data_IF_993910534594
#
_entry.id   IF_993910534594
#
_cell.length_a   1.000
_cell.length_b   1.000
_cell.length_c   1.000
_cell.angle_alpha   90.00
_cell.angle_beta   90.00
_cell.angle_gamma   90.00
#
_symmetry.space_group_name_H-M   'P 1'
#
loop_
_entity.id
_entity.type
_entity.pdbx_description
1 polymer ?
#
# COMPACT_ATOMS: atom_id res chain seq x y z
N UNK A 1 24.15 5.58 -13.94
CA UNK A 1 23.17 4.68 -13.04
C UNK A 1 22.72 5.25 -12.60
N UNK A 2 21.35 5.19 -13.12
CA UNK A 2 20.15 5.69 -12.94
C UNK A 2 18.80 4.63 -11.74
N UNK A 3 18.58 4.85 -10.43
CA UNK A 3 18.49 4.28 -9.56
C UNK A 3 16.61 4.27 -9.72
N UNK A 4 15.65 5.25 -10.13
CA UNK A 4 14.93 5.15 -10.36
C UNK A 4 13.85 4.14 -11.09
N UNK A 5 14.35 3.22 -11.09
CA UNK A 5 13.37 1.81 -12.69
C UNK A 5 12.90 1.13 -11.49
N UNK A 6 12.68 1.33 -10.57
CA UNK A 6 11.48 0.11 -9.84
C UNK A 6 10.33 0.39 -9.59
N UNK A 7 9.54 1.20 -10.22
CA UNK A 7 8.01 1.70 -10.29
C UNK A 7 7.39 1.51 -11.64
N UNK A 8 7.77 0.34 -12.34
CA UNK A 8 7.20 0.10 -13.89
C UNK A 8 6.41 -1.90 -13.82
N UNK A 9 6.70 -2.51 -12.94
CA UNK A 9 6.54 -3.73 -13.01
C UNK A 9 4.67 -3.94 -13.17
N UNK A 10 4.16 -3.06 -12.82
CA UNK A 10 2.53 -3.16 -12.82
C UNK A 10 2.01 -2.32 -14.24
N UNK A 11 2.44 -2.57 -15.36
CA UNK A 11 1.65 -2.30 -16.47
C UNK A 11 0.75 -2.99 -17.00
N UNK A 12 1.06 -4.67 -16.58
CA UNK A 12 0.18 -5.76 -17.13
C UNK A 12 -0.73 -6.21 -16.07
N UNK A 13 -2.31 -6.13 -16.51
CA UNK A 13 -3.15 -6.77 -15.96
C UNK A 13 -4.43 -6.17 -14.99
N UNK A 14 -4.22 -4.70 -14.65
CA UNK A 14 -5.59 -4.61 -13.79
C UNK A 14 -6.70 -4.70 -15.47
N UNK A 15 -7.84 -5.88 -15.00
CA UNK A 15 -8.96 -5.95 -16.03
C UNK A 15 -10.56 -5.32 -15.48
N UNK A 16 -11.15 -4.37 -15.72
CA UNK A 16 -12.55 -3.49 -15.23
C UNK A 16 -13.06 -5.00 -15.34
N UNK A 17 -13.31 -5.65 -14.15
CA UNK A 17 -14.40 -6.63 -13.97
C UNK A 17 -14.13 -7.83 -13.37
N UNK A 18 -12.57 -7.93 -12.40
CA UNK A 18 -12.25 -8.78 -11.78
C UNK A 18 -11.98 -8.46 -10.44
N UNK A 19 -12.53 -8.04 -9.90
CA UNK A 19 -12.15 -8.61 -8.33
C UNK A 19 -13.35 -8.23 -8.06
N UNK A 20 -14.11 -8.92 -6.67
CA UNK A 20 -14.88 -9.06 -6.11
C UNK A 20 -14.62 -8.09 -4.82
N UNK A 21 -14.84 -6.35 -5.27
CA UNK A 21 -14.70 -5.52 -4.29
C UNK A 21 -16.22 -5.40 -4.10
N UNK A 22 -16.80 -6.87 -3.11
CA UNK A 22 -18.00 -6.14 -1.91
C UNK A 22 -17.80 -5.02 -1.74
N UNK A 23 -18.76 -4.27 -2.17
CA UNK A 23 -18.71 -2.63 -1.58
C UNK A 23 -18.51 -2.69 0.36
N UNK A 24 -17.44 -2.65 0.88
CA UNK A 24 -17.41 -2.62 2.42
C UNK A 24 -17.70 -1.15 2.65
N UNK A 25 -18.67 -1.36 3.63
CA UNK A 25 -19.46 0.14 4.14
C UNK A 25 -18.51 1.03 4.60
N UNK A 26 -18.55 2.10 4.22
CA UNK A 26 -18.22 3.40 4.12
C UNK A 26 -17.26 3.72 5.34
N UNK A 27 -16.26 2.94 5.82
CA UNK A 27 -15.40 2.72 7.13
C UNK A 27 -14.75 4.15 7.41
N UNK A 28 -14.77 5.17 8.14
CA UNK A 28 -13.95 6.40 7.69
C UNK A 28 -12.68 6.31 6.98
N UNK A 29 -12.90 6.94 5.61
CA UNK A 29 -11.62 6.31 4.28
C UNK A 29 -10.08 6.22 4.83
N UNK A 30 -9.59 7.15 6.03
CA UNK A 30 -8.49 7.30 6.67
C UNK A 30 -8.12 5.95 7.07
N UNK A 31 -8.81 4.99 8.29
CA UNK A 31 -8.56 4.13 8.65
C UNK A 31 -8.93 2.87 8.03
N UNK A 32 -9.89 2.89 7.08
CA UNK A 32 -9.81 1.90 5.75
C UNK A 32 -8.66 1.93 4.80
N UNK A 33 -8.40 3.03 4.92
CA UNK A 33 -6.71 2.61 3.65
C UNK A 33 -5.93 2.17 4.62
N UNK A 34 -5.52 2.89 5.98
CA UNK A 34 -4.70 2.94 6.66
C UNK A 34 -4.59 1.07 6.84
N UNK A 35 -5.54 0.50 7.07
CA UNK A 35 -5.38 -0.96 7.24
C UNK A 35 -5.40 -1.51 6.03
N UNK A 36 -5.70 -1.49 4.76
CA UNK A 36 -5.43 -1.65 3.31
C UNK A 36 -3.87 -1.61 3.31
N UNK A 37 -2.67 -0.68 3.42
CA UNK A 37 -2.06 -0.95 3.59
C UNK A 37 -1.17 -1.84 3.86
N UNK A 38 -1.61 -1.67 5.27
CA UNK A 38 -1.18 -2.55 6.58
C UNK A 38 -0.72 -3.85 6.16
N UNK A 39 -2.76 -3.97 5.32
CA UNK A 39 -2.89 -5.69 5.02
C UNK A 39 -1.70 -5.82 3.88
N UNK A 40 -1.68 -5.26 3.00
CA UNK A 40 -0.69 -5.37 1.29
C UNK A 40 0.71 -5.08 1.92
N UNK A 41 1.19 -4.36 2.97
CA UNK A 41 2.99 -4.67 3.60
C UNK A 41 2.62 -5.99 4.21
N UNK A 42 1.73 -6.51 5.25
CA UNK A 42 2.17 -7.97 5.58
C UNK A 42 2.28 -8.84 4.75
N UNK A 43 1.46 -9.03 3.87
CA UNK A 43 0.98 -10.01 2.59
C UNK A 43 2.48 -10.56 1.45
N UNK A 44 3.14 -9.14 1.85
CA UNK A 44 3.95 -8.94 0.77
C UNK A 44 5.86 -9.61 1.85
N UNK A 45 5.15 -9.89 3.37
CA UNK A 45 6.43 -10.07 4.46
C UNK A 45 7.42 -8.52 4.46
N UNK A 46 7.06 -7.67 4.27
CA UNK A 46 8.07 -6.41 4.53
C UNK A 46 7.67 -5.90 5.93
N UNK A 47 8.79 -5.65 6.47
CA UNK A 47 8.39 -4.48 7.50
C UNK A 47 8.02 -3.02 7.59
N UNK A 48 7.78 -2.35 8.48
CA UNK A 48 6.77 -0.63 8.01
C UNK A 48 8.59 -0.70 7.75
N UNK A 49 9.53 -0.67 8.49
CA UNK A 49 11.11 -0.07 8.06
C UNK A 49 11.24 -0.13 6.33
N UNK A 50 11.31 -1.19 5.94
CA UNK A 50 11.51 -1.55 4.47
C UNK A 50 10.50 -1.12 3.59
N UNK A 51 9.15 -0.88 3.58
CA UNK A 51 8.25 -0.22 3.08
C UNK A 51 8.37 1.20 3.16
N UNK A 52 8.48 1.97 4.48
CA UNK A 52 8.81 3.71 4.32
C UNK A 52 10.04 4.45 3.74
N UNK A 53 11.39 3.17 3.85
CA UNK A 53 12.31 3.05 2.83
C UNK A 53 12.15 3.68 1.73
N UNK A 54 11.39 2.28 1.00
CA UNK A 54 11.14 2.36 -0.36
C UNK A 54 10.33 3.65 -0.97
N UNK A 55 9.51 3.92 -0.15
CA UNK A 55 8.33 5.17 -0.68
C UNK A 55 9.25 6.33 0.04
N UNK A 56 10.35 6.19 0.52
CA UNK A 56 11.14 7.75 0.87
C UNK A 56 10.41 7.96 1.88
N UNK A 57 9.98 7.51 3.02
CA UNK A 57 9.22 8.53 4.32
C UNK A 57 9.57 7.95 5.49
N UNK A 58 9.69 8.62 6.30
CA UNK A 58 10.03 8.17 7.60
C UNK A 58 9.22 6.96 8.02
N UNK A 59 9.67 6.12 8.92
CA UNK A 59 8.62 5.16 9.44
C UNK A 59 7.63 5.54 10.46
N UNK A 60 7.69 6.27 11.21
CA UNK A 60 6.47 7.15 12.35
C UNK A 60 5.41 7.52 11.19
N UNK A 61 5.75 8.54 10.11
CA UNK A 61 4.89 8.77 9.22
C UNK A 61 4.20 7.83 8.57
N UNK A 62 4.75 6.44 8.04
CA UNK A 62 3.95 5.82 7.71
C UNK A 62 2.95 4.83 8.99
N UNK A 63 3.23 4.77 9.81
CA UNK A 63 2.89 4.61 11.31
C UNK A 63 1.51 5.09 11.44
N UNK A 64 1.42 6.31 11.09
CA UNK A 64 0.27 7.61 11.18
C UNK A 64 -0.93 6.94 10.31
N UNK A 65 0.09 6.58 9.17
CA UNK A 65 -0.91 6.49 8.06
C UNK A 65 -1.96 4.90 7.98
N UNK A 66 -0.74 4.05 8.42
CA UNK A 66 -1.60 2.83 8.71
C UNK A 66 -2.74 2.70 10.10
N UNK A 67 -2.31 3.86 11.44
CA UNK A 67 -3.55 4.09 11.81
C UNK A 67 -4.41 4.82 11.80
N UNK A 68 -4.06 5.68 10.45
CA UNK A 68 -5.68 6.58 10.06
C UNK A 68 -6.01 7.50 10.50
#
# INVERSE_FOLDING_TARGET
>A
MEPFALLSANRDGWKPGQSAFCFAPVISGRRALGNVIRRARASQGLTRIELAEALGMHRTQLGHVEQG
#
